data_IF_608107324985
#
_entry.id   IF_608107324985
#
_cell.length_a   1.000
_cell.length_b   1.000
_cell.length_c   1.000
_cell.angle_alpha   90.00
_cell.angle_beta   90.00
_cell.angle_gamma   90.00
#
_symmetry.space_group_name_H-M   'P 1'
#
loop_
_entity.id
_entity.type
_entity.pdbx_description
1 polymer ?
#
# COMPACT_ATOMS: atom_id res chain seq x y z
N UNK A 1 51.98 -21.08 -22.07
CA UNK A 1 51.45 -21.71 -20.80
C UNK A 1 51.02 -20.33 -19.67
N UNK A 2 50.62 -20.45 -18.52
CA UNK A 2 50.12 -19.11 -17.69
C UNK A 2 51.64 -19.55 -16.77
N UNK A 3 52.03 -18.64 -16.21
CA UNK A 3 53.30 -18.75 -15.22
C UNK A 3 52.64 -19.18 -13.71
N UNK A 4 53.64 -19.95 -13.19
CA UNK A 4 52.81 -20.67 -11.88
C UNK A 4 51.57 -19.63 -10.79
N UNK A 5 52.68 -18.27 -10.63
CA UNK A 5 52.08 -17.40 -9.98
C UNK A 5 50.71 -16.75 -10.73
N UNK A 6 50.45 -16.73 -11.44
CA UNK A 6 49.30 -16.56 -12.47
C UNK A 6 48.04 -17.47 -12.21
N UNK A 7 48.67 -18.87 -11.79
CA UNK A 7 47.48 -20.00 -11.89
C UNK A 7 47.49 -19.90 -10.84
N UNK A 8 48.07 -19.37 -9.26
CA UNK A 8 48.11 -19.31 -8.56
C UNK A 8 46.58 -18.72 -8.21
N UNK A 9 46.92 -17.15 -8.84
CA UNK A 9 45.65 -16.08 -8.68
C UNK A 9 44.76 -16.81 -8.78
N UNK A 10 44.70 -17.37 -10.32
CA UNK A 10 43.45 -17.63 -10.64
C UNK A 10 42.87 -18.52 -10.02
N UNK A 11 43.49 -19.51 -9.11
CA UNK A 11 42.66 -20.07 -8.22
C UNK A 11 42.50 -20.01 -6.66
N UNK A 12 42.91 -19.08 -6.34
CA UNK A 12 42.44 -18.09 -5.42
C UNK A 12 41.22 -17.22 -5.86
N UNK A 13 41.26 -16.39 -6.78
CA UNK A 13 40.12 -15.32 -7.12
C UNK A 13 38.88 -16.73 -7.15
N UNK A 14 38.98 -18.03 -8.21
CA UNK A 14 38.03 -18.79 -8.11
C UNK A 14 37.43 -19.34 -6.70
N UNK A 15 38.66 -19.19 -6.06
CA UNK A 15 37.36 -19.77 -4.17
C UNK A 15 37.33 -18.54 -4.08
N UNK A 16 37.54 -17.66 -3.80
CA UNK A 16 37.10 -16.22 -3.45
C UNK A 16 35.44 -15.42 -4.02
N UNK A 17 35.50 -16.07 -5.52
CA UNK A 17 34.00 -16.36 -5.81
C UNK A 17 33.21 -17.24 -5.44
N UNK A 18 33.39 -18.32 -5.42
CA UNK A 18 32.89 -19.33 -4.64
C UNK A 18 32.58 -19.56 -3.06
N UNK A 19 33.43 -18.86 -2.43
CA UNK A 19 33.29 -18.58 -1.02
C UNK A 19 31.86 -17.52 -0.73
N UNK A 20 32.18 -16.08 -1.64
CA UNK A 20 30.91 -15.35 -2.07
C UNK A 20 29.84 -16.02 -2.14
N UNK A 21 29.23 -16.84 -2.88
CA UNK A 21 28.05 -17.81 -3.39
C UNK A 21 27.72 -18.79 -2.50
N UNK A 22 28.56 -18.82 -1.49
CA UNK A 22 28.08 -19.93 -0.65
C UNK A 22 27.47 -18.85 1.02
N UNK A 23 27.65 -18.14 1.14
CA UNK A 23 27.24 -16.67 2.22
C UNK A 23 25.71 -16.20 1.83
N UNK A 24 25.11 -16.22 0.84
CA UNK A 24 24.03 -16.10 0.61
C UNK A 24 22.92 -16.84 1.29
N UNK A 25 22.84 -16.15 2.47
CA UNK A 25 21.50 -16.52 3.21
C UNK A 25 20.30 -16.19 2.78
N UNK A 26 19.49 -17.54 2.46
CA UNK A 26 18.39 -17.21 1.63
C UNK A 26 17.19 -16.61 2.71
N UNK A 27 17.14 -15.05 3.10
CA UNK A 27 16.25 -14.59 3.88
C UNK A 27 15.23 -14.96 3.27
N UNK A 28 14.30 -15.64 4.23
CA UNK A 28 13.28 -16.37 4.20
C UNK A 28 12.29 -15.12 3.73
N UNK A 29 11.74 -14.88 2.83
CA UNK A 29 10.52 -13.92 2.63
C UNK A 29 9.50 -13.90 3.27
N UNK A 30 9.01 -12.46 4.31
CA UNK A 30 8.09 -12.97 5.42
C UNK A 30 7.61 -11.40 5.13
N UNK A 31 6.23 -11.81 5.14
CA UNK A 31 4.97 -10.48 5.10
C UNK A 31 5.23 -9.89 6.65
N UNK A 32 5.07 -8.40 6.67
CA UNK A 32 5.56 -7.70 7.55
C UNK A 32 4.41 -6.58 7.58
N UNK A 33 3.99 -6.15 8.67
CA UNK A 33 3.27 -5.07 8.46
C UNK A 33 3.65 -3.92 9.31
N UNK A 34 3.36 -2.78 8.66
CA UNK A 34 3.70 -1.40 9.67
C UNK A 34 2.83 -0.14 9.44
N UNK A 35 2.32 0.41 11.04
CA UNK A 35 1.45 1.08 10.79
C UNK A 35 1.95 2.75 10.37
N UNK A 36 1.12 3.46 9.12
CA UNK A 36 2.11 4.22 8.81
C UNK A 36 1.20 5.59 9.53
N UNK A 37 0.18 5.84 9.81
CA UNK A 37 -0.33 6.73 10.69
C UNK A 37 -1.48 6.64 11.21
N UNK A 38 -2.60 6.92 12.10
CA UNK A 38 -3.98 7.02 12.66
C UNK A 38 -4.70 8.28 13.03
N UNK A 39 -5.42 8.26 13.17
CA UNK A 39 -6.22 8.89 13.63
C UNK A 39 -7.96 8.75 14.38
N UNK A 40 -8.42 9.52 15.29
CA UNK A 40 -9.35 9.27 15.83
C UNK A 40 -10.38 10.55 15.98
N UNK A 41 -12.00 10.40 15.69
CA UNK A 41 -12.98 11.52 15.79
C UNK A 41 -14.54 10.44 16.55
N UNK A 42 -14.82 11.29 16.81
CA UNK A 42 -16.33 11.02 17.31
C UNK A 42 -17.33 11.82 15.88
N UNK A 43 -18.42 10.74 15.30
CA UNK A 43 -19.06 10.86 14.57
C UNK A 43 -20.42 11.81 15.38
N UNK A 44 -21.43 12.64 14.61
CA UNK A 44 -22.70 13.03 15.32
C UNK A 44 -23.62 12.32 16.41
N UNK A 45 -23.46 10.98 16.59
CA UNK A 45 -23.62 9.95 17.20
C UNK A 45 -22.80 9.52 18.53
N UNK A 46 -21.46 10.67 18.59
CA UNK A 46 -20.60 10.21 19.61
C UNK A 46 -20.20 9.03 19.48
N UNK A 47 -20.11 7.94 18.57
CA UNK A 47 -19.71 6.82 18.19
C UNK A 47 -17.85 7.00 17.99
N UNK A 48 -16.87 6.75 18.76
CA UNK A 48 -15.57 7.02 18.39
C UNK A 48 -15.47 6.15 17.20
N UNK A 49 -14.22 6.82 16.25
CA UNK A 49 -13.91 6.29 14.99
C UNK A 49 -11.97 6.18 15.11
N UNK A 50 -11.88 5.30 14.93
CA UNK A 50 -10.07 5.15 14.79
C UNK A 50 -9.67 4.67 13.57
N UNK A 51 -9.34 5.30 12.80
CA UNK A 51 -9.13 5.34 11.04
C UNK A 51 -7.44 5.34 11.15
N UNK A 52 -7.21 4.66 10.27
CA UNK A 52 -5.34 4.86 10.10
C UNK A 52 -5.14 4.02 9.10
N UNK A 53 -3.72 3.45 8.54
CA UNK A 53 -3.15 3.20 7.80
C UNK A 53 -2.17 1.97 8.17
N UNK A 54 -2.36 0.69 7.42
CA UNK A 54 -0.72 -0.20 7.70
C UNK A 54 -0.06 -0.67 5.84
N UNK A 55 1.13 -0.57 6.10
CA UNK A 55 2.01 -0.57 5.01
C UNK A 55 2.40 -2.11 5.23
N UNK A 56 2.71 -2.55 4.14
CA UNK A 56 3.40 -4.50 3.89
C UNK A 56 4.73 -3.80 3.61
N UNK A 57 5.54 -3.94 4.54
CA UNK A 57 6.70 -3.55 4.55
C UNK A 57 7.78 -4.77 4.18
N UNK A 58 7.04 -6.27 4.18
CA UNK A 58 7.73 -6.99 4.04
C UNK A 58 7.91 -7.61 2.32
N UNK A 59 8.37 -8.62 2.19
CA UNK A 59 8.69 -9.22 1.04
C UNK A 59 7.76 -10.03 0.16
N UNK A 60 6.46 -10.76 0.97
CA UNK A 60 5.30 -11.42 1.09
C UNK A 60 4.58 -10.69 0.93
N UNK A 61 3.17 -10.81 -0.13
CA UNK A 61 2.11 -10.49 -0.06
C UNK A 61 1.10 -11.26 1.60
N UNK A 62 0.15 -10.26 2.12
CA UNK A 62 -0.27 -10.62 3.48
C UNK A 62 -1.76 -10.82 3.32
N UNK A 63 -2.36 -11.32 3.75
CA UNK A 63 -3.69 -11.61 3.92
C UNK A 63 -4.67 -11.89 5.42
N UNK A 64 -5.83 -11.15 5.32
CA UNK A 64 -6.50 -11.98 6.55
C UNK A 64 -6.05 -10.52 7.57
N UNK A 65 -5.86 -9.49 6.75
CA UNK A 65 -4.98 -8.22 8.23
C UNK A 65 -5.98 -7.94 9.07
N UNK A 66 -5.96 -8.58 10.54
CA UNK A 66 -7.04 -8.06 11.86
C UNK A 66 -6.28 -7.09 12.08
N UNK A 67 -7.13 -5.56 12.67
CA UNK A 67 -6.74 -4.52 12.94
C UNK A 67 -7.26 -5.01 14.56
N UNK A 68 -6.72 -4.86 15.37
CA UNK A 68 -7.42 -4.97 17.37
C UNK A 68 -6.96 -3.47 17.39
N UNK A 69 -8.11 -2.49 18.01
CA UNK A 69 -7.67 -1.46 18.64
C UNK A 69 -8.22 -2.06 20.01
N UNK A 70 -7.79 -1.26 20.90
CA UNK A 70 -7.66 -1.49 22.38
C UNK A 70 -7.95 -0.22 23.09
N UNK A 71 -8.93 0.29 23.58
CA UNK A 71 -9.56 1.62 23.92
C UNK A 71 -8.88 1.95 25.49
N UNK A 72 -8.78 2.72 26.07
CA UNK A 72 -8.19 3.17 27.75
C UNK A 72 -9.31 4.25 27.77
N UNK A 73 -9.50 4.47 29.34
CA UNK A 73 -9.80 5.78 29.89
C UNK A 73 -8.72 6.32 30.45
N UNK A 74 -9.10 7.49 31.04
CA UNK A 74 -8.41 8.70 31.93
C UNK A 74 -7.29 8.01 32.61
N UNK A 75 -7.73 7.07 33.50
CA UNK A 75 -6.78 6.11 34.61
C UNK A 75 -6.03 5.46 33.98
N UNK A 76 -5.81 5.06 32.70
CA UNK A 76 -5.36 4.35 31.66
C UNK A 76 -5.74 2.56 31.88
N UNK A 77 -7.28 2.17 31.90
CA UNK A 77 -7.50 1.40 32.36
C UNK A 77 -8.18 1.31 31.21
N UNK A 78 -8.14 -0.36 30.71
CA UNK A 78 -9.13 -1.06 29.80
C UNK A 78 -10.86 -1.05 29.36
N UNK A 79 -10.88 -0.08 28.38
CA UNK A 79 -12.61 -0.33 28.45
C UNK A 79 -12.47 -1.32 27.56
N UNK A 80 -12.68 -1.62 26.73
CA UNK A 80 -13.06 -2.32 25.67
C UNK A 80 -11.61 -2.99 24.59
N UNK A 81 -11.90 -3.81 24.19
CA UNK A 81 -11.24 -3.99 22.44
C UNK A 81 -12.47 -4.30 21.46
N UNK A 82 -11.97 -3.89 20.24
CA UNK A 82 -12.55 -4.01 19.02
C UNK A 82 -11.77 -4.49 17.84
N UNK A 83 -12.03 -5.37 16.92
CA UNK A 83 -11.24 -6.32 16.21
C UNK A 83 -12.14 -5.78 15.13
N UNK A 84 -11.29 -5.82 13.54
CA UNK A 84 -12.02 -5.26 12.33
C UNK A 84 -10.91 -5.99 11.06
N UNK A 85 -11.13 -5.30 9.95
CA UNK A 85 -9.68 -5.61 9.01
C UNK A 85 -9.85 -4.94 8.43
N UNK A 86 -8.27 -4.82 7.77
CA UNK A 86 -7.87 -3.68 7.06
C UNK A 86 -9.00 -4.12 5.55
N UNK A 87 -8.88 -2.85 4.99
CA UNK A 87 -9.72 -3.03 3.90
C UNK A 87 -9.50 -4.00 2.65
N UNK A 88 -7.94 -3.57 2.19
CA UNK A 88 -7.82 -4.54 1.56
C UNK A 88 -7.62 -6.02 1.35
N UNK A 89 -8.35 -7.35 1.21
CA UNK A 89 -7.87 -8.42 1.26
C UNK A 89 -6.52 -9.00 1.18
N UNK A 90 -6.20 -8.50 0.41
CA UNK A 90 -4.82 -8.62 -0.28
C UNK A 90 -3.73 -7.77 0.16
N UNK A 91 -2.52 -7.20 0.54
CA UNK A 91 -1.73 -5.98 0.88
C UNK A 91 -0.67 -6.56 -0.16
N UNK A 92 0.03 -6.59 -1.36
CA UNK A 92 1.04 -6.64 -1.38
C UNK A 92 2.47 -5.86 -1.01
N UNK A 93 3.56 -6.38 -1.30
CA UNK A 93 4.48 -6.07 -1.14
C UNK A 93 4.84 -4.33 -1.17
N UNK A 94 5.07 -3.19 -0.64
CA UNK A 94 4.85 -1.74 -0.70
C UNK A 94 3.57 -1.32 -0.65
N UNK A 95 2.49 -2.30 -0.74
CA UNK A 95 1.33 -1.69 -0.77
C UNK A 95 0.49 -0.73 0.80
N UNK A 96 -0.40 -0.12 0.80
CA UNK A 96 -1.17 0.61 1.91
C UNK A 96 -2.23 -0.18 1.90
N UNK A 97 -3.35 -0.42 2.67
CA UNK A 97 -4.44 -0.37 2.61
C UNK A 97 -4.89 0.35 4.32
N UNK A 98 -5.57 1.14 3.78
CA UNK A 98 -6.44 2.01 5.56
C UNK A 98 -7.14 0.99 6.07
N UNK A 99 -7.54 0.99 7.72
CA UNK A 99 -8.88 0.39 8.33
C UNK A 99 -9.48 1.42 8.83
N UNK A 100 -10.63 1.27 9.45
CA UNK A 100 -11.69 1.74 10.28
C UNK A 100 -12.30 0.93 11.31
N UNK A 101 -11.75 1.03 12.38
CA UNK A 101 -12.68 0.57 13.77
C UNK A 101 -13.68 1.78 14.26
N UNK A 102 -14.78 1.33 14.14
CA UNK A 102 -15.78 2.02 15.32
C UNK A 102 -15.94 1.41 16.70
N UNK A 103 -16.12 1.95 17.31
CA UNK A 103 -16.64 1.71 18.66
C UNK A 103 -17.79 3.13 18.95
N UNK A 104 -19.03 2.35 19.09
CA UNK A 104 -20.37 2.73 19.75
C UNK A 104 -20.21 3.56 20.89
N UNK A 105 -20.83 4.40 20.90
CA UNK A 105 -21.18 5.51 22.28
C UNK A 105 -22.04 4.45 23.77
N UNK A 106 -22.82 3.71 23.53
CA UNK A 106 -23.58 2.48 24.25
C UNK A 106 -22.14 1.99 24.90
N UNK A 107 -20.87 1.35 24.06
CA UNK A 107 -19.68 1.00 24.26
C UNK A 107 -18.68 1.81 25.49
N UNK A 108 -19.01 3.01 25.00
CA UNK A 108 -17.88 4.12 26.51
C UNK A 108 -17.62 4.90 25.73
N UNK A 109 -17.60 4.59 24.62
CA UNK A 109 -16.60 5.68 23.22
C UNK A 109 -16.61 7.37 23.74
N UNK A 110 -17.77 7.79 25.03
CA UNK A 110 -17.22 9.21 24.74
C UNK A 110 -16.37 9.51 26.56
N UNK A 111 -16.00 8.00 27.04
CA UNK A 111 -15.24 7.96 28.44
C UNK A 111 -13.28 7.52 28.10
N UNK A 112 -13.15 6.93 26.36
CA UNK A 112 -11.91 7.25 25.68
C UNK A 112 -11.01 8.00 25.76
N UNK A 113 -9.85 8.45 26.42
CA UNK A 113 -8.87 9.07 26.07
C UNK A 113 -7.50 8.56 25.07
N UNK A 114 -7.18 7.20 25.48
CA UNK A 114 -6.10 7.20 24.50
C UNK A 114 -6.80 5.84 23.82
N UNK A 115 -6.01 4.87 22.96
CA UNK A 115 -6.12 3.86 22.27
C UNK A 115 -4.69 3.42 22.01
N UNK A 116 -4.33 1.97 21.35
CA UNK A 116 -3.01 1.30 20.83
C UNK A 116 -3.91 0.47 20.01
N UNK A 117 -3.23 0.31 18.94
CA UNK A 117 -3.44 -0.83 17.76
C UNK A 117 -2.55 -1.71 17.55
N UNK A 118 -3.10 -2.67 17.12
CA UNK A 118 -2.32 -4.02 17.11
C UNK A 118 -2.85 -4.74 15.41
N UNK A 119 -1.90 -5.28 14.63
CA UNK A 119 -2.04 -5.85 13.88
C UNK A 119 -2.00 -7.75 13.83
N UNK A 120 -2.19 -8.34 13.27
CA UNK A 120 -2.18 -9.67 13.28
C UNK A 120 -2.80 -9.98 11.64
N UNK A 121 -1.77 -11.12 10.89
CA UNK A 121 -1.90 -11.35 9.66
C UNK A 121 -1.67 -12.60 9.46
N UNK A 122 -1.53 -13.43 8.08
CA UNK A 122 -1.28 -14.65 7.33
C UNK A 122 -0.45 -13.93 6.11
N UNK A 123 0.57 -14.85 6.00
CA UNK A 123 1.09 -14.70 4.28
C UNK A 123 0.18 -15.60 3.16
N UNK A 124 -0.28 -14.38 2.27
CA UNK A 124 -0.59 -15.25 1.13
C UNK A 124 0.02 -15.67 0.45
N UNK A 125 -0.43 -17.04 -0.06
CA UNK A 125 -0.32 -17.96 -0.40
C UNK A 125 0.31 -17.64 -2.55
N UNK A 126 -0.09 -16.44 -2.71
CA UNK A 126 0.12 -16.49 -4.01
C UNK A 126 -0.47 -14.44 -3.65
N UNK A 127 0.33 -13.35 -4.33
CA UNK A 127 -0.49 -12.26 -4.24
C UNK A 127 -1.63 -12.27 -5.81
N UNK A 128 -1.70 -10.98 -5.34
CA UNK A 128 -3.03 -11.08 -6.84
C UNK A 128 -2.80 -10.38 -7.84
N UNK A 129 -2.87 -10.82 -9.04
CA UNK A 129 -1.81 -10.29 -10.05
C UNK A 129 -2.56 -8.74 -10.91
N UNK A 130 -2.04 -8.01 -11.04
CA UNK A 130 -2.11 -6.68 -11.30
C UNK A 130 -3.04 -6.30 -12.61
N UNK A 131 -3.79 -5.62 -12.23
CA UNK A 131 -4.61 -5.40 -13.32
C UNK A 131 -5.53 -4.33 -13.35
N UNK A 132 -5.97 -4.11 -12.56
CA UNK A 132 -6.92 -2.05 -12.59
C UNK A 132 -5.85 -0.75 -12.53
N UNK A 133 -6.41 -0.13 -13.01
CA UNK A 133 -5.82 1.00 -13.06
C UNK A 133 -6.81 1.69 -12.76
N UNK A 134 -6.64 2.82 -12.28
CA UNK A 134 -7.48 4.60 -12.08
C UNK A 134 -6.81 5.42 -13.27
N UNK A 135 -8.13 6.18 -14.33
CA UNK A 135 -7.86 6.59 -15.18
C UNK A 135 -7.80 8.08 -14.79
N UNK A 136 -8.47 8.15 -14.01
CA UNK A 136 -9.14 9.63 -13.82
C UNK A 136 -9.43 9.35 -12.48
N UNK A 137 -9.37 11.17 -11.53
CA UNK A 137 -10.25 11.10 -10.60
C UNK A 137 -10.60 12.61 -10.41
N UNK A 138 -11.56 13.68 -9.58
CA UNK A 138 -11.71 14.74 -8.82
C UNK A 138 -12.58 14.33 -7.76
N UNK A 139 -12.55 15.37 -6.87
CA UNK A 139 -12.86 15.32 -6.21
C UNK A 139 -13.93 16.75 -5.74
N UNK A 140 -15.41 17.06 -4.83
CA UNK A 140 -15.81 18.05 -4.62
C UNK A 140 -16.39 17.39 -3.68
N UNK A 141 -17.10 18.84 -2.99
CA UNK A 141 -17.89 18.93 -1.93
C UNK A 141 -19.17 18.63 -2.05
N UNK A 142 -20.33 18.09 -1.51
CA UNK A 142 -22.06 18.67 -1.72
C UNK A 142 -22.69 19.53 -1.26
N UNK A 143 -23.49 20.04 -0.41
CA UNK A 143 -24.64 21.05 0.15
C UNK A 143 -24.47 20.56 1.47
N UNK A 144 -24.39 18.87 2.04
CA UNK A 144 -24.37 18.60 3.47
C UNK A 144 -22.98 18.27 3.63
N UNK A 145 -21.70 19.00 2.99
CA UNK A 145 -20.85 19.07 3.46
C UNK A 145 -19.54 17.77 3.44
N UNK A 146 -19.99 16.38 2.58
CA UNK A 146 -19.67 15.46 2.34
C UNK A 146 -18.41 15.59 1.15
N UNK A 147 -17.63 14.84 1.17
CA UNK A 147 -16.60 15.06 -0.08
C UNK A 147 -17.03 13.61 -0.91
N UNK A 148 -17.13 13.93 -2.24
CA UNK A 148 -16.59 12.61 -3.37
C UNK A 148 -15.68 12.66 -3.69
N UNK A 149 -15.21 11.39 -4.18
CA UNK A 149 -14.36 11.41 -4.93
C UNK A 149 -14.62 10.72 -5.69
N UNK A 150 -14.57 11.10 -7.06
CA UNK A 150 -15.04 10.59 -8.20
C UNK A 150 -14.42 10.08 -9.44
N UNK A 151 -14.69 9.19 -10.70
CA UNK A 151 -13.65 8.79 -11.49
C UNK A 151 -13.61 7.68 -12.11
N UNK A 152 -12.79 6.69 -12.67
CA UNK A 152 -12.86 5.86 -13.59
C UNK A 152 -12.17 5.39 -13.13
N UNK A 153 -12.38 3.70 -13.37
CA UNK A 153 -11.76 2.59 -13.02
C UNK A 153 -10.99 1.62 -14.07
N UNK A 154 -10.32 1.40 -14.65
CA UNK A 154 -10.70 0.29 -16.10
C UNK A 154 -9.67 -1.31 -15.38
N UNK A 155 -10.19 -2.32 -16.03
CA UNK A 155 -9.26 -3.38 -16.18
C UNK A 155 -8.72 -3.83 -16.87
N UNK A 156 -7.28 -3.44 -17.28
CA UNK A 156 -6.26 -3.71 -17.86
C UNK A 156 -5.41 -5.28 -17.70
N UNK A 157 -5.82 -5.96 -16.81
CA UNK A 157 -5.69 -7.34 -16.15
C UNK A 157 -6.21 -8.15 -17.70
N UNK A 158 -5.70 -9.72 -17.90
CA UNK A 158 -6.44 -10.64 -18.52
C UNK A 158 -7.74 -11.55 -18.09
N UNK A 159 -7.84 -11.22 -16.64
CA UNK A 159 -8.94 -11.74 -15.90
C UNK A 159 -10.02 -10.44 -15.88
N UNK A 160 -11.17 -11.51 -15.32
CA UNK A 160 -12.38 -10.76 -15.04
C UNK A 160 -12.05 -9.95 -13.86
N UNK A 161 -12.62 -8.91 -13.63
CA UNK A 161 -12.36 -7.94 -12.38
C UNK A 161 -14.06 -8.13 -11.78
N UNK A 162 -13.97 -8.77 -10.89
CA UNK A 162 -15.83 -9.03 -10.35
C UNK A 162 -15.46 -8.51 -8.64
N UNK A 163 -16.68 -7.64 -8.56
CA UNK A 163 -16.51 -6.77 -7.34
C UNK A 163 -15.82 -5.75 -7.08
N UNK A 164 -14.98 -5.09 -8.83
CA UNK A 164 -14.33 -4.01 -8.18
C UNK A 164 -14.30 -3.49 -7.58
N UNK A 165 -13.62 -2.99 -6.49
CA UNK A 165 -14.03 -2.31 -5.34
C UNK A 165 -12.53 -0.93 -5.55
N UNK A 166 -13.58 0.45 -5.46
CA UNK A 166 -12.26 1.48 -5.42
C UNK A 166 -12.04 2.21 -3.30
N UNK A 167 -10.93 2.26 -2.77
CA UNK A 167 -11.05 2.97 -1.92
C UNK A 167 -10.43 4.13 -1.57
N UNK A 168 -10.56 5.01 -0.89
CA UNK A 168 -9.75 6.09 -0.75
C UNK A 168 -9.46 6.60 1.05
N UNK A 169 -8.13 6.79 0.96
CA UNK A 169 -7.79 6.99 2.22
C UNK A 169 -7.20 8.64 2.20
N UNK A 170 -7.89 9.74 3.36
CA UNK A 170 -7.79 10.87 3.25
C UNK A 170 -6.52 11.13 4.41
N UNK A 171 -5.87 12.68 3.75
CA UNK A 171 -4.95 13.24 4.80
C UNK A 171 -4.87 14.33 4.96
N UNK A 172 -4.74 14.62 5.93
CA UNK A 172 -4.65 16.37 6.42
C UNK A 172 -2.98 16.71 5.62
N UNK A 173 -2.77 18.20 6.23
CA UNK A 173 -1.49 18.71 5.48
C UNK A 173 0.29 18.05 6.10
N UNK A 174 -0.78 17.77 7.06
CA UNK A 174 0.82 16.59 7.97
C UNK A 174 0.83 15.75 7.48
N UNK A 175 0.08 14.92 6.50
CA UNK A 175 -0.04 13.40 6.07
C UNK A 175 -0.51 12.69 6.80
N UNK A 176 -1.35 12.80 8.32
CA UNK A 176 -2.03 11.95 9.17
C UNK A 176 -3.20 11.28 8.83
N UNK A 177 -3.75 9.68 8.65
CA UNK A 177 -4.68 9.74 7.98
C UNK A 177 -6.27 10.44 8.42
N UNK A 178 -7.18 10.83 8.21
CA UNK A 178 -8.34 11.43 9.08
C UNK A 178 -9.46 11.26 8.45
N UNK A 179 -9.49 10.26 7.60
CA UNK A 179 -10.63 9.53 6.87
C UNK A 179 -10.23 8.31 6.60
N UNK A 180 -11.28 7.77 5.84
CA UNK A 180 -11.23 6.62 4.66
C UNK A 180 -12.52 5.95 4.13
N UNK A 181 -12.47 5.65 2.74
CA UNK A 181 -14.13 5.16 2.51
C UNK A 181 -13.64 4.36 1.51
N UNK A 182 -14.97 3.55 0.35
CA UNK A 182 -14.63 2.63 -0.19
C UNK A 182 -15.82 2.94 -1.02
N UNK A 183 -16.06 2.89 -2.27
CA UNK A 183 -17.10 2.08 -3.47
C UNK A 183 -16.85 1.22 -4.17
N UNK A 184 -17.69 0.32 -4.47
CA UNK A 184 -17.85 -0.50 -5.73
C UNK A 184 -17.52 0.57 -7.25
N UNK A 185 -17.53 0.11 -8.27
CA UNK A 185 -17.51 0.55 -9.19
C UNK A 185 -18.34 0.06 -9.86
N UNK A 186 -19.26 1.26 -10.96
CA UNK A 186 -20.57 0.82 -11.60
C UNK A 186 -20.14 1.13 -13.27
N UNK A 187 -20.29 -0.05 -13.64
CA UNK A 187 -20.61 -1.45 -13.40
C UNK A 187 -19.58 -2.40 -11.99
N UNK A 188 -19.72 -2.93 -11.30
CA UNK A 188 -18.98 -3.46 -10.20
C UNK A 188 -17.89 -4.57 -10.79
N UNK A 189 -18.49 -5.47 -12.24
CA UNK A 189 -17.96 -6.43 -12.42
C UNK A 189 -17.22 -5.69 -14.28
N UNK A 190 -15.77 -5.75 -13.99
CA UNK A 190 -15.01 -5.47 -15.38
C UNK A 190 -14.41 -6.67 -16.37
N UNK A 191 -15.41 -6.73 -17.48
CA UNK A 191 -14.03 -7.64 -18.18
C UNK A 191 -13.05 -7.00 -18.73
N UNK A 192 -11.84 -7.88 -19.25
CA UNK A 192 -10.74 -6.95 -19.82
C UNK A 192 -10.96 -5.92 -20.55
N UNK A 193 -9.93 -5.13 -20.49
CA UNK A 193 -10.25 -3.55 -21.13
C UNK A 193 -11.58 -2.60 -20.69
N UNK A 194 -12.88 -3.47 -20.39
CA UNK A 194 -13.96 -2.53 -19.99
C UNK A 194 -13.78 -1.29 -18.86
N UNK A 195 -13.86 0.08 -18.68
CA UNK A 195 -14.08 0.98 -18.26
C UNK A 195 -15.11 1.13 -16.85
N UNK A 196 -15.22 1.17 -15.67
CA UNK A 196 -16.34 1.82 -14.99
C UNK A 196 -16.22 3.18 -14.40
N UNK A 197 -17.17 4.19 -13.59
CA UNK A 197 -17.35 4.77 -12.91
C UNK A 197 -16.73 4.66 -11.59
N UNK A 198 -16.62 5.53 -10.50
CA UNK A 198 -17.07 5.09 -9.26
C UNK A 198 -17.12 6.73 -8.59
N UNK A 199 -17.65 6.34 -7.17
CA UNK A 199 -17.84 7.60 -6.26
C UNK A 199 -17.72 7.23 -5.04
N UNK A 200 -16.27 7.60 -4.60
CA UNK A 200 -16.45 7.56 -2.46
C UNK A 200 -16.84 8.52 -2.00
N UNK A 201 -17.66 8.15 -0.98
CA UNK A 201 -18.11 9.49 -0.35
C UNK A 201 -17.76 9.30 1.10
N UNK A 202 -16.83 10.13 1.68
CA UNK A 202 -16.68 10.83 2.95
C UNK A 202 -17.71 11.40 3.60
N UNK A 203 -18.39 11.08 4.40
CA UNK A 203 -19.98 11.21 5.09
C UNK A 203 -19.83 12.53 5.97
N UNK A 204 -18.44 12.44 6.66
CA UNK A 204 -17.76 13.63 8.04
C UNK A 204 -17.70 14.53 7.58
N UNK A 205 -18.29 15.45 7.65
CA UNK A 205 -18.12 17.31 7.56
C UNK A 205 -16.85 17.71 8.01
N UNK A 206 -16.71 17.30 9.48
CA UNK A 206 -15.48 18.02 10.37
C UNK A 206 -14.77 17.09 9.95
N UNK A 207 -14.51 15.52 9.18
CA UNK A 207 -13.05 15.01 8.45
C UNK A 207 -12.89 16.08 7.55
N UNK A 208 -14.05 16.21 6.60
CA UNK A 208 -13.50 16.60 5.40
C UNK A 208 -12.96 18.35 5.29
N UNK A 209 -13.50 18.88 6.55
CA UNK A 209 -12.68 20.28 6.60
C UNK A 209 -11.38 19.91 6.77
N UNK A 210 -10.44 19.00 7.38
CA UNK A 210 -9.37 18.48 7.41
C UNK A 210 -8.41 18.03 6.24
N UNK A 211 -9.17 17.44 5.64
CA UNK A 211 -8.68 16.92 3.84
C UNK A 211 -7.76 17.70 3.35
N UNK A 212 -6.52 17.75 3.13
CA UNK A 212 -5.52 18.12 2.01
C UNK A 212 -5.28 17.12 0.93
N UNK A 213 -5.19 16.21 0.57
CA UNK A 213 -4.78 14.97 0.00
C UNK A 213 -5.66 13.99 -0.02
N UNK A 214 -5.92 13.37 -1.02
CA UNK A 214 -6.18 11.60 -0.86
C UNK A 214 -5.49 10.65 -1.44
N UNK A 215 -5.30 9.74 -1.33
CA UNK A 215 -4.70 8.69 -1.91
C UNK A 215 -6.01 6.74 -2.65
N UNK A 216 -5.71 7.36 -3.63
CA UNK A 216 -6.55 5.94 -4.10
C UNK A 216 -6.16 4.52 -4.44
N UNK A 217 -6.99 3.68 -4.07
CA UNK A 217 -6.30 2.13 -4.40
C UNK A 217 -7.64 1.49 -4.99
N UNK A 218 -7.43 0.22 -5.79
CA UNK A 218 -8.74 -0.76 -6.07
C UNK A 218 -8.30 -2.27 -5.96
N UNK A 219 -9.19 -3.15 -5.51
CA UNK A 219 -9.04 -4.26 -5.51
C UNK A 219 -9.96 -5.04 -6.19
N UNK A 220 -10.08 -6.13 -6.50
CA UNK A 220 -11.19 -7.12 -6.96
C UNK A 220 -10.91 -8.49 -5.97
N UNK A 221 -11.73 -9.59 -6.18
CA UNK A 221 -11.43 -10.97 -5.92
C UNK A 221 -10.36 -11.20 -7.04
N UNK A 222 -9.88 -11.11 -8.19
CA UNK A 222 -8.91 -11.88 -8.75
C UNK A 222 -7.77 -10.31 -9.05
N UNK A 223 -8.20 -9.23 -8.65
CA UNK A 223 -7.10 -8.46 -9.36
C UNK A 223 -6.94 -7.49 -8.70
N UNK A 224 -5.58 -6.68 -8.52
CA UNK A 224 -4.77 -5.50 -7.59
C UNK A 224 -5.15 -4.27 -8.31
N UNK A 225 -4.68 -2.84 -8.06
CA UNK A 225 -4.30 -1.87 -8.97
C UNK A 225 -2.74 -2.14 -9.35
N UNK A 226 -2.46 -1.81 -10.50
CA UNK A 226 -1.05 -1.65 -10.99
C UNK A 226 -0.86 -0.10 -10.63
N UNK A 227 0.31 -0.19 -9.77
CA UNK A 227 0.98 0.99 -9.30
C UNK A 227 1.15 1.82 -10.33
N UNK A 228 1.09 3.02 -9.76
CA UNK A 228 1.51 3.88 -11.11
C UNK A 228 3.18 4.04 -10.95
N UNK A 229 3.72 4.37 -12.05
CA UNK A 229 5.66 4.40 -11.54
C UNK A 229 5.56 5.80 -11.42
N UNK A 230 6.18 6.67 -10.45
CA UNK A 230 6.71 7.77 -10.25
C UNK A 230 7.19 8.27 -11.66
N UNK A 231 7.14 8.68 -12.39
CA UNK A 231 7.35 9.79 -13.48
C UNK A 231 9.16 9.88 -13.51
N UNK A 232 9.68 9.34 -11.74
CA UNK A 232 10.90 9.65 -11.64
C UNK A 232 12.24 8.48 -12.07
N UNK A 233 11.04 7.79 -12.66
CA UNK A 233 12.69 6.11 -12.19
C UNK A 233 12.84 6.08 -13.37
N UNK A 234 12.02 6.63 -14.55
CA UNK A 234 11.71 6.60 -16.23
C UNK A 234 13.72 7.11 -16.62
N UNK A 235 13.52 8.34 -16.34
CA UNK A 235 14.72 9.36 -16.51
C UNK A 235 16.22 8.96 -15.79
N UNK A 236 15.96 8.35 -14.55
CA UNK A 236 17.08 7.63 -13.62
C UNK A 236 17.62 6.85 -14.25
N UNK A 237 17.14 5.67 -14.52
CA UNK A 237 17.14 4.31 -15.52
C UNK A 237 17.84 4.57 -16.99
N UNK A 238 17.44 5.73 -17.45
CA UNK A 238 17.67 5.97 -19.01
C UNK A 238 19.09 6.60 -18.88
N UNK A 239 19.72 7.55 -17.68
CA UNK A 239 20.92 8.02 -17.22
C UNK A 239 21.80 7.29 -16.90
N UNK A 240 21.01 6.02 -16.37
CA UNK A 240 22.56 4.75 -15.63
C UNK A 240 22.98 4.22 -17.40
N UNK A 241 22.03 4.09 -18.10
CA UNK A 241 22.35 3.18 -19.16
C UNK A 241 23.01 4.19 -20.21
N UNK A 242 22.98 5.26 -20.31
CA UNK A 242 23.74 6.18 -21.05
C UNK A 242 24.88 6.04 -20.84
N UNK A 243 25.36 6.13 -19.41
CA UNK A 243 26.89 7.01 -18.78
C UNK A 243 27.51 5.07 -18.58
N UNK A 244 26.26 4.25 -18.28
CA UNK A 244 27.24 2.67 -18.80
C UNK A 244 27.59 2.75 -20.60
N UNK A 245 26.66 2.82 -21.57
CA UNK A 245 27.52 2.88 -22.62
C UNK A 245 28.43 3.76 -23.12
N UNK A 246 28.62 5.40 -22.42
CA UNK A 246 29.68 5.92 -22.77
C UNK A 246 31.04 5.02 -22.31
N UNK A 247 30.44 4.20 -21.32
CA UNK A 247 32.02 4.15 -20.24
C UNK A 247 32.65 2.44 -21.20
N UNK A 248 31.26 2.11 -21.80
CA UNK A 248 31.73 0.97 -22.96
C UNK A 248 32.26 1.30 -23.94
N UNK A 249 31.99 2.66 -24.61
CA UNK A 249 32.09 2.93 -25.93
C UNK A 249 33.33 3.90 -25.81
N UNK A 250 34.18 4.40 -24.73
CA UNK A 250 35.29 4.72 -24.57
C UNK A 250 36.58 3.69 -24.29
N UNK A 251 36.13 2.57 -23.68
CA UNK A 251 37.47 2.03 -23.10
C UNK A 251 37.27 0.69 -24.70
N UNK A 252 36.69 0.96 -25.70
CA UNK A 252 36.72 0.32 -27.19
C UNK A 252 37.48 1.08 -28.20
N UNK A 253 37.47 2.82 -27.81
CA UNK A 253 38.92 3.32 -28.51
C UNK A 253 39.97 3.28 -28.20
N UNK A 254 40.58 3.04 -26.66
CA UNK A 254 41.86 2.88 -25.98
C UNK A 254 42.34 1.11 -25.97
N UNK A 255 41.77 0.52 -26.66
CA UNK A 255 43.10 -0.95 -26.72
C UNK A 255 43.63 -0.78 -27.90
N UNK A 256 45.14 -0.42 -27.41
CA UNK A 256 46.47 -0.63 -28.61
C UNK A 256 46.14 -1.54 -29.11
N UNK A 257 46.43 -2.25 -30.47
CA UNK A 257 46.91 -3.02 -31.39
C UNK A 257 48.32 -3.82 -31.26
#
# INVERSE_FOLDING_TARGET
MLSPNKRLLLILLFFATLSSCVLMQTAMAVGTLGRISDSSFLDSNNNLYVVGEVKNTGDVAVQNTNVRVVFYNSTNQKITAIEGYADLNVILPGRTSFFSIKMLESEGALNVMNYSIWFNWTDAPAGKPLGLVILSNSSSVDSAGHMHVTGQVQNQGTLNSNNTEVSATFYNSSGVVVGASWAFSNPANLLPNQTATFDIELIYPQQVAKVASYGLTAESNALALIPEFSSLLLPSLLLVTMTLGLVFFKRRRFSPR
#
